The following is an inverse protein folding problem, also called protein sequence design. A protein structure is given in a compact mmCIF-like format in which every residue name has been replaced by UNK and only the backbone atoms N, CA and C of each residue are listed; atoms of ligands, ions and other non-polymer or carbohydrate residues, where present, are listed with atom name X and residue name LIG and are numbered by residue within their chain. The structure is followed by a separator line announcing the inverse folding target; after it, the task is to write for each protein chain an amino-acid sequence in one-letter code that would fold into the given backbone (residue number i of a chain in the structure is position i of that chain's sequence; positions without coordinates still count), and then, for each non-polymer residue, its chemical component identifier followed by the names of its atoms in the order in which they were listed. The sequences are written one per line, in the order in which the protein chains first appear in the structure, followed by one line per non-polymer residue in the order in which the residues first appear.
data_IF_783932472408
#
_entry.id   IF_783932472408
#
_cell.length_a   1.000
_cell.length_b   1.000
_cell.length_c   1.000
_cell.angle_alpha   90.00
_cell.angle_beta   90.00
_cell.angle_gamma   90.00
#
_symmetry.space_group_name_H-M   'P 1'
#
loop_
_entity.id
_entity.type
_entity.pdbx_description
1 polymer ?
#
# COMPACT_ATOMS: atom_id res chain seq x y z
N UNK A 1 4.11 10.47 -11.81
CA UNK A 1 4.77 11.42 -9.85
C UNK A 1 5.04 10.09 -9.48
N UNK A 2 6.26 10.95 -8.36
CA UNK A 2 6.61 9.71 -7.66
C UNK A 2 5.70 9.26 -6.65
N UNK A 3 5.71 9.06 -5.66
CA UNK A 3 4.64 7.96 -4.82
C UNK A 3 4.40 9.32 -3.43
N UNK A 4 3.22 9.41 -3.15
CA UNK A 4 2.62 10.74 -1.69
C UNK A 4 3.33 9.56 -0.58
N UNK A 5 3.83 9.79 0.35
CA UNK A 5 4.44 9.30 1.41
C UNK A 5 4.25 9.97 2.59
N UNK A 6 3.11 10.18 3.40
CA UNK A 6 2.75 10.71 4.59
C UNK A 6 3.64 10.54 5.57
N UNK A 7 4.93 11.90 6.17
CA UNK A 7 5.69 11.94 6.65
C UNK A 7 5.36 11.24 8.53
N UNK A 8 4.18 10.78 8.76
CA UNK A 8 3.68 9.83 9.68
C UNK A 8 3.57 8.34 9.21
N UNK A 9 3.48 8.39 7.96
CA UNK A 9 3.64 6.61 7.47
C UNK A 9 5.24 5.87 7.85
N UNK A 10 4.82 4.94 8.58
CA UNK A 10 6.15 3.93 8.24
C UNK A 10 5.99 3.15 6.95
N UNK A 11 6.90 3.31 6.11
CA UNK A 11 7.43 2.82 4.80
C UNK A 11 8.55 2.35 4.42
N UNK A 12 9.24 0.75 4.96
CA UNK A 12 10.25 0.01 4.64
C UNK A 12 10.15 -0.74 3.29
N UNK A 13 9.25 -0.83 2.71
CA UNK A 13 9.58 -1.01 1.27
C UNK A 13 9.46 -0.34 0.22
N UNK A 14 10.50 -0.72 -0.62
CA UNK A 14 11.16 -0.15 -2.04
C UNK A 14 10.08 -0.10 -3.02
N UNK A 15 9.51 -0.56 -3.24
CA UNK A 15 8.30 -1.31 -4.39
C UNK A 15 6.97 -0.58 -3.90
N UNK A 16 7.02 0.96 -4.41
CA UNK A 16 6.04 1.76 -4.37
C UNK A 16 5.48 2.28 -5.65
N UNK A 17 4.83 2.00 -6.46
CA UNK A 17 4.05 2.32 -7.98
C UNK A 17 4.09 4.23 -7.59
N UNK A 18 3.89 4.70 -9.25
CA UNK A 18 3.93 5.69 -9.39
C UNK A 18 2.57 6.25 -8.82
N UNK A 19 2.30 7.83 -8.53
CA UNK A 19 1.37 8.28 -8.04
C UNK A 19 0.26 7.59 -7.03
N UNK A 20 1.01 6.48 -6.61
CA UNK A 20 0.23 6.25 -5.20
C UNK A 20 0.42 6.56 -4.05
N UNK A 21 -0.62 6.81 -3.04
CA UNK A 21 -0.54 7.35 -1.90
C UNK A 21 -1.12 6.62 -0.51
N UNK A 22 -0.03 7.26 0.25
CA UNK A 22 0.41 6.62 1.74
C UNK A 22 -0.22 7.61 2.85
N UNK A 23 -1.12 7.01 3.23
CA UNK A 23 -1.62 8.49 4.29
C UNK A 23 -1.33 7.30 5.62
N UNK A 24 -1.81 8.80 6.82
CA UNK A 24 -0.75 8.56 7.84
C UNK A 24 -1.22 7.52 8.91
N UNK A 25 -0.09 6.76 9.45
CA UNK A 25 0.20 5.64 11.02
C UNK A 25 -0.13 4.84 9.95
N UNK A 26 -0.27 4.24 8.47
CA UNK A 26 0.12 3.34 7.81
C UNK A 26 1.57 2.86 8.11
N UNK A 27 1.54 1.30 8.30
CA UNK A 27 2.77 0.58 8.45
C UNK A 27 2.92 -0.41 7.07
N UNK A 28 3.73 -0.41 6.78
CA UNK A 28 4.06 -1.26 5.37
C UNK A 28 5.77 -1.84 5.67
N UNK A 29 5.79 -3.00 6.21
CA UNK A 29 6.33 -3.70 5.94
C UNK A 29 7.95 -4.02 4.52
N UNK A 30 9.01 -4.07 4.98
CA UNK A 30 10.05 -4.63 4.06
C UNK A 30 9.35 -5.44 2.95
N UNK A 31 9.64 -5.61 1.65
CA UNK A 31 9.10 -6.73 0.56
C UNK A 31 7.35 -6.68 0.18
N UNK A 32 6.68 -5.68 0.56
CA UNK A 32 5.81 -5.36 -0.11
C UNK A 32 6.17 -4.71 -1.49
N UNK A 33 4.97 -5.06 -2.65
CA UNK A 33 4.76 -4.57 -4.13
C UNK A 33 3.65 -3.72 -4.08
N UNK A 34 3.80 -2.59 -4.33
CA UNK A 34 2.45 -1.98 -4.34
C UNK A 34 2.98 -1.23 -6.05
N UNK A 35 1.48 -1.34 -6.49
CA UNK A 35 1.65 -1.01 -7.94
C UNK A 35 0.97 0.58 -8.16
N UNK A 36 1.05 1.24 -9.41
CA UNK A 36 0.39 2.19 -9.35
C UNK A 36 -0.66 2.77 -9.31
N UNK A 37 -1.14 4.19 -9.01
CA UNK A 37 -2.29 5.12 -8.47
C UNK A 37 -2.98 3.90 -7.68
N UNK A 38 -2.60 3.64 -6.73
CA UNK A 38 -3.46 3.17 -5.41
C UNK A 38 -3.22 4.26 -4.01
N UNK A 39 -4.21 3.63 -3.16
CA UNK A 39 -4.98 5.02 -2.02
C UNK A 39 -4.58 4.05 -1.31
N UNK A 40 -3.60 3.76 0.00
CA UNK A 40 -3.69 3.59 0.74
C UNK A 40 -3.79 4.41 2.09
N UNK A 41 -5.30 4.20 2.63
CA UNK A 41 -5.67 5.43 4.08
C UNK A 41 -5.06 4.82 5.10
N UNK A 42 -5.35 5.73 6.12
CA UNK A 42 -4.55 5.71 7.13
C UNK A 42 -4.96 4.33 8.21
N UNK A 43 -4.05 4.47 9.08
CA UNK A 43 -4.11 2.89 10.31
C UNK A 43 -4.74 1.60 9.08
N UNK A 44 -3.73 1.59 8.25
CA UNK A 44 -2.95 0.13 7.43
C UNK A 44 -1.96 -0.13 7.71
N UNK A 45 -2.29 -1.57 8.06
CA UNK A 45 -0.89 -2.47 8.21
C UNK A 45 -0.81 -3.58 7.05
N UNK A 46 0.46 -4.04 6.53
CA UNK A 46 1.18 -4.24 4.99
C UNK A 46 2.11 -5.27 5.59
N UNK A 47 1.85 -6.63 5.68
CA UNK A 47 3.08 -7.50 5.67
C UNK A 47 4.00 -7.85 4.85
N UNK A 48 5.03 -8.36 4.90
CA UNK A 48 6.14 -8.48 3.68
C UNK A 48 5.31 -10.12 3.28
N UNK A 49 5.68 -9.71 1.65
CA UNK A 49 5.57 -10.67 0.70
C UNK A 49 3.84 -10.28 0.40
N UNK A 50 3.00 -9.35 0.11
CA UNK A 50 1.82 -8.89 0.05
C UNK A 50 2.22 -8.01 -1.35
N UNK A 51 1.16 -8.55 -2.75
CA UNK A 51 1.44 -7.61 -3.74
C UNK A 51 -0.39 -6.76 -3.58
N UNK A 52 0.25 -5.62 -4.22
CA UNK A 52 -1.06 -4.81 -3.98
C UNK A 52 -1.20 -4.07 -5.66
N UNK A 53 -2.18 -4.78 -6.19
CA UNK A 53 -2.34 -4.34 -7.86
C UNK A 53 -2.68 -2.99 -8.09
N UNK A 54 -2.48 -2.55 -9.22
CA UNK A 54 -2.70 -1.25 -10.06
C UNK A 54 -4.06 -0.42 -9.69
N UNK A 55 -4.42 0.81 -9.45
CA UNK A 55 -5.46 1.51 -9.18
C UNK A 55 -6.16 0.41 -7.48
N UNK A 56 -5.98 -0.19 -6.63
CA UNK A 56 -6.29 -0.58 -5.29
C UNK A 56 -6.53 0.70 -4.64
N UNK A 57 -7.75 0.59 -3.93
CA UNK A 57 -8.02 1.32 -2.60
C UNK A 57 -8.02 0.37 -1.49
N UNK A 58 -7.39 0.59 -0.19
CA UNK A 58 -7.60 -0.10 1.03
C UNK A 58 -7.81 1.05 1.54
N UNK A 59 -8.93 1.06 2.68
CA UNK A 59 -9.32 1.68 3.53
C UNK A 59 -8.87 1.20 4.71
N UNK A 60 -9.36 2.78 5.92
CA UNK A 60 -8.65 2.84 7.47
C UNK A 60 -9.13 1.38 7.93
N UNK A 61 -7.85 1.23 8.55
CA UNK A 61 -8.14 0.02 9.34
C UNK A 61 -7.87 -1.08 8.89
N UNK A 62 -7.28 -1.70 7.94
CA UNK A 62 -7.66 -2.55 7.22
C UNK A 62 -5.71 -3.65 7.36
N UNK A 63 -6.04 -4.46 8.17
CA UNK A 63 -4.78 -5.11 8.22
C UNK A 63 -4.41 -6.56 6.56
N UNK A 64 -3.39 -6.52 5.94
CA UNK A 64 -3.03 -6.97 4.75
C UNK A 64 -2.00 -8.24 5.61
N UNK A 65 -2.56 -9.53 5.31
CA UNK A 65 -1.38 -10.29 6.15
C UNK A 65 -0.64 -10.88 4.83
N UNK A 66 0.19 -11.88 5.24
CA UNK A 66 1.58 -12.32 4.64
C UNK A 66 1.26 -13.38 3.44
N UNK A 67 1.37 -13.03 2.35
CA UNK A 67 1.06 -13.72 1.05
C UNK A 67 -0.15 -13.58 0.27
N UNK A 68 -0.70 -12.76 0.71
CA UNK A 68 -2.24 -12.02 0.28
C UNK A 68 -1.82 -11.13 -1.44
N UNK A 69 -2.26 -11.21 -2.12
CA UNK A 69 -2.57 -10.48 -3.26
C UNK A 69 -4.04 -9.66 -3.39
N UNK A 70 -3.44 -9.15 -3.59
CA UNK A 70 -5.54 -7.53 -4.17
C UNK A 70 -5.11 -7.24 -5.11
N UNK A 71 -5.66 -7.53 -6.30
CA UNK A 71 -5.82 -6.96 -7.47
C UNK A 71 -7.45 -6.12 -7.63
N UNK A 72 -7.37 -4.78 -8.53
CA UNK A 72 -8.24 -4.16 -9.13
C UNK A 72 -9.69 -5.20 -10.36
N UNK A 73 -10.55 -5.38 -9.57
CA UNK A 73 -11.40 -5.77 -10.76
C UNK A 73 -12.14 -4.99 -11.28
N UNK A 74 -11.78 -4.40 -12.53
CA UNK A 74 -12.51 -3.64 -13.48
C UNK A 74 -13.52 -4.41 -14.54
N UNK A 75 -14.74 -4.32 -13.83
CA UNK A 75 -15.52 -4.40 -14.98
C UNK A 75 -16.41 -3.09 -15.51
#
# INVERSE_FOLDING_TARGET
MPPYLHPQALVESEQIGDNTKIWAFTHILPGVTIGENCNICDYVFIESGVTIGKGVTIKTHVSVWTGVTIERNSK
#
